data_IF_943240216428
#
_entry.id   IF_943240216428
#
_cell.length_a   1.000
_cell.length_b   1.000
_cell.length_c   1.000
_cell.angle_alpha   90.00
_cell.angle_beta   90.00
_cell.angle_gamma   90.00
#
_symmetry.space_group_name_H-M   'P 1'
#
loop_
_entity.id
_entity.type
_entity.pdbx_description
1 polymer ?
#
# COMPACT_ATOMS: atom_id res chain seq x y z
N UNK A 1 -11.03 -2.20 -9.04
CA UNK A 1 -11.68 -2.48 -8.22
C UNK A 1 -10.95 -3.24 -6.95
N UNK A 2 -11.05 -3.28 -5.48
CA UNK A 2 -10.41 -4.21 -4.34
C UNK A 2 -11.71 -4.11 -3.59
N UNK A 3 -12.07 -5.10 -3.14
CA UNK A 3 -13.18 -5.65 -2.00
C UNK A 3 -11.99 -5.93 -0.56
N UNK A 4 -12.19 -5.53 0.32
CA UNK A 4 -11.46 -6.09 1.34
C UNK A 4 -12.40 -6.83 2.59
N UNK A 5 -12.89 -7.84 3.32
CA UNK A 5 -13.57 -8.50 3.93
C UNK A 5 -13.08 -8.20 5.19
N UNK A 6 -14.24 -7.40 6.40
CA UNK A 6 -13.65 -7.01 7.46
C UNK A 6 -13.41 -8.42 8.60
N UNK A 7 -13.46 -9.65 8.21
CA UNK A 7 -12.98 -10.61 8.72
C UNK A 7 -11.61 -11.37 8.50
N UNK A 8 -10.56 -10.34 7.20
CA UNK A 8 -9.73 -11.16 6.81
C UNK A 8 -8.41 -10.17 7.71
N UNK A 9 -9.49 -9.14 7.82
CA UNK A 9 -8.73 -7.44 7.94
C UNK A 9 -8.66 -7.12 8.96
N UNK A 10 -8.10 -7.59 10.49
CA UNK A 10 -8.76 -6.77 12.39
C UNK A 10 -8.50 -5.31 12.26
N UNK A 11 -7.42 -4.34 11.11
CA UNK A 11 -7.97 -3.10 11.14
C UNK A 11 -8.86 -2.13 11.09
N UNK A 12 -9.99 -2.99 9.94
CA UNK A 12 -11.35 -2.33 9.69
C UNK A 12 -11.81 -1.55 11.09
N UNK A 13 -12.90 -0.71 10.76
CA UNK A 13 -13.72 0.02 11.14
C UNK A 13 -14.84 0.18 10.44
N UNK A 14 -15.99 -1.04 10.38
CA UNK A 14 -16.73 -0.78 9.40
C UNK A 14 -18.03 0.22 10.35
N UNK A 15 -18.66 0.92 9.69
CA UNK A 15 -19.79 1.56 9.96
C UNK A 15 -21.16 0.65 10.36
N UNK A 16 -22.25 0.72 11.34
CA UNK A 16 -23.15 -0.33 11.32
C UNK A 16 -22.68 -2.23 11.13
N UNK A 17 -23.30 -2.71 10.80
CA UNK A 17 -23.49 -4.15 10.29
C UNK A 17 -22.37 -4.54 8.90
N UNK A 18 -21.36 -3.67 8.53
CA UNK A 18 -20.79 -3.65 7.22
C UNK A 18 -20.06 -4.86 7.35
N UNK A 19 -19.48 -5.59 6.37
CA UNK A 19 -18.55 -6.61 6.83
C UNK A 19 -17.78 -6.64 5.45
N UNK A 20 -17.97 -5.71 4.80
CA UNK A 20 -17.31 -5.18 2.92
C UNK A 20 -16.97 -4.13 2.99
N UNK A 21 -15.48 -3.78 2.55
CA UNK A 21 -15.11 -2.39 2.26
C UNK A 21 -14.82 -2.54 0.76
N UNK A 22 -15.79 -1.75 -0.06
CA UNK A 22 -15.17 -2.11 -1.70
C UNK A 22 -14.53 -0.73 -1.90
N UNK A 23 -13.32 -0.74 -2.22
CA UNK A 23 -12.61 0.41 -3.14
C UNK A 23 -12.87 0.41 -4.51
N UNK A 24 -13.30 1.61 -5.36
CA UNK A 24 -13.15 1.93 -6.22
C UNK A 24 -12.46 3.01 -6.92
N UNK A 25 -11.71 2.91 -8.52
CA UNK A 25 -11.09 4.12 -8.71
C UNK A 25 -11.36 3.81 -9.61
N UNK A 26 -11.35 5.29 -10.39
CA UNK A 26 -11.16 6.08 -11.84
C UNK A 26 -10.29 4.74 -12.10
N UNK A 27 -10.22 4.22 -14.13
CA UNK A 27 -9.05 4.32 -14.65
C UNK A 27 -9.02 5.55 -15.30
N UNK A 28 -8.93 6.90 -15.15
CA UNK A 28 -8.73 7.84 -15.63
C UNK A 28 -8.50 8.98 -14.90
N UNK A 29 -6.87 9.51 -15.46
CA UNK A 29 -6.45 10.77 -14.58
C UNK A 29 -7.21 11.74 -14.54
N UNK A 30 -7.67 12.72 -13.26
CA UNK A 30 -8.83 13.90 -13.62
C UNK A 30 -7.59 15.25 -13.37
N UNK A 31 -8.01 16.15 -13.96
CA UNK A 31 -7.91 17.48 -13.19
C UNK A 31 -7.97 18.02 -12.07
N UNK A 32 -7.42 18.66 -10.91
CA UNK A 32 -6.17 19.60 -11.09
C UNK A 32 -4.97 18.46 -10.83
N UNK A 33 -5.51 17.67 -10.16
CA UNK A 33 -4.09 16.63 -9.54
C UNK A 33 -3.41 15.50 -10.40
N UNK A 34 -4.33 15.11 -11.50
CA UNK A 34 -3.80 13.99 -12.40
C UNK A 34 -3.13 12.73 -11.64
N UNK A 35 -4.69 12.15 -10.80
CA UNK A 35 -4.36 11.06 -10.23
C UNK A 35 -5.63 10.39 -10.26
N UNK A 36 -5.88 8.61 -10.28
CA UNK A 36 -7.33 8.75 -10.26
C UNK A 36 -7.93 8.80 -9.05
N UNK A 37 -9.39 9.11 -9.13
CA UNK A 37 -9.91 9.75 -8.32
C UNK A 37 -10.81 8.31 -7.94
N UNK A 38 -10.67 8.15 -6.33
CA UNK A 38 -11.44 6.61 -5.85
C UNK A 38 -12.70 7.12 -4.46
N UNK A 39 -13.55 6.27 -4.52
CA UNK A 39 -14.60 5.76 -3.43
C UNK A 39 -14.52 4.78 -2.91
N UNK A 40 -14.87 5.18 -1.61
CA UNK A 40 -14.95 3.89 -0.76
C UNK A 40 -16.61 4.01 -0.39
N UNK A 41 -17.15 2.62 -0.53
CA UNK A 41 -18.33 1.86 0.19
C UNK A 41 -18.10 0.97 1.09
N UNK A 42 -19.11 0.88 2.01
CA UNK A 42 -19.27 0.23 3.12
C UNK A 42 -20.54 -0.73 2.65
N UNK A 43 -20.66 -2.11 2.41
CA UNK A 43 -21.18 -3.19 2.07
C UNK A 43 -21.74 -3.79 3.27
N UNK A 44 -22.71 -4.35 3.24
CA UNK A 44 -22.64 -6.28 3.94
C UNK A 44 -23.04 -7.04 2.50
N UNK A 45 -22.29 -8.04 2.96
CA UNK A 45 -22.17 -8.96 1.71
C UNK A 45 -23.29 -9.89 1.45
N UNK A 46 -24.16 -10.06 2.81
CA UNK A 46 -25.31 -10.79 2.82
C UNK A 46 -26.84 -9.79 2.32
N UNK A 47 -26.67 -8.78 1.98
CA UNK A 47 -27.34 -8.14 0.84
C UNK A 47 -26.79 -8.13 -0.47
N UNK A 48 -25.73 -8.76 -1.00
CA UNK A 48 -25.70 -8.84 -2.48
C UNK A 48 -26.86 -10.69 -2.97
N UNK A 49 -27.45 -9.96 -3.39
CA UNK A 49 -28.46 -11.46 -3.94
C UNK A 49 -27.86 -11.78 -5.43
N UNK A 50 -27.88 -10.65 -6.35
CA UNK A 50 -27.62 -10.93 -7.59
C UNK A 50 -26.09 -10.90 -8.11
N UNK A 51 -25.08 -11.93 -7.69
CA UNK A 51 -24.09 -12.25 -8.02
C UNK A 51 -23.54 -11.78 -9.69
N UNK A 52 -23.51 -11.30 -10.16
CA UNK A 52 -22.48 -11.31 -11.84
C UNK A 52 -21.12 -12.69 -12.08
N UNK A 53 -21.50 -13.43 -12.96
CA UNK A 53 -21.02 -14.13 -13.23
C UNK A 53 -19.34 -13.81 -13.64
N UNK A 54 -19.38 -12.63 -14.27
CA UNK A 54 -18.13 -11.73 -14.58
C UNK A 54 -18.07 -10.26 -13.81
N UNK A 55 -16.93 -9.71 -13.41
CA UNK A 55 -17.07 -8.18 -12.93
C UNK A 55 -17.36 -7.76 -14.36
N UNK A 56 -17.96 -6.75 -14.16
CA UNK A 56 -18.06 -4.89 -15.08
C UNK A 56 -16.89 -4.58 -15.39
N UNK A 57 -16.82 -4.82 -16.77
CA UNK A 57 -15.45 -4.52 -17.41
C UNK A 57 -15.87 -2.67 -17.48
N UNK A 58 -14.57 -1.72 -17.63
CA UNK A 58 -14.34 -0.38 -17.44
C UNK A 58 -15.26 0.04 -19.03
N UNK A 59 -16.24 0.62 -18.89
CA UNK A 59 -16.26 0.90 -20.94
C UNK A 59 -15.39 1.96 -21.62
N UNK A 60 -14.40 2.25 -20.97
CA UNK A 60 -13.25 2.96 -21.40
C UNK A 60 -12.34 3.00 -20.35
N UNK A 61 -10.74 3.02 -20.77
CA UNK A 61 -9.50 3.12 -19.73
C UNK A 61 -8.77 4.05 -20.85
N UNK A 62 -8.43 4.84 -20.04
CA UNK A 62 -7.02 5.74 -20.38
C UNK A 62 -5.74 4.71 -20.31
N UNK A 63 -5.56 4.69 -19.51
CA UNK A 63 -4.47 3.94 -19.05
C UNK A 63 -4.47 2.42 -18.55
N UNK A 64 -3.87 1.72 -19.55
CA UNK A 64 -4.70 0.15 -19.21
C UNK A 64 -3.73 0.34 -17.85
N UNK A 65 -3.41 1.10 -16.99
CA UNK A 65 -2.11 0.58 -15.50
C UNK A 65 -3.28 0.49 -14.90
N UNK A 66 -4.72 1.51 -14.94
CA UNK A 66 -5.12 1.71 -13.97
C UNK A 66 -6.35 0.37 -13.88
N UNK A 67 -6.30 -0.10 -15.17
CA UNK A 67 -7.43 -1.93 -14.73
C UNK A 67 -6.37 -2.82 -14.21
N UNK A 68 -6.74 -3.14 -12.84
CA UNK A 68 -5.91 -4.76 -12.40
C UNK A 68 -6.51 -5.82 -13.31
N UNK A 69 -5.27 -6.55 -13.40
CA UNK A 69 -5.43 -8.21 -14.21
C UNK A 69 -6.13 -8.46 -13.12
N UNK A 70 -7.13 -9.77 -13.26
CA UNK A 70 -7.20 -10.70 -12.15
C UNK A 70 -6.30 -11.41 -11.81
N UNK A 71 -5.77 -11.69 -10.93
CA UNK A 71 -4.76 -12.17 -10.11
C UNK A 71 -5.22 -12.83 -9.05
N UNK A 72 -4.00 -13.98 -8.29
CA UNK A 72 -4.46 -14.53 -6.56
C UNK A 72 -4.10 -13.75 -6.01
N UNK A 73 -4.91 -13.37 -5.05
CA UNK A 73 -4.21 -13.15 -3.83
C UNK A 73 -3.92 -14.19 -2.92
N UNK A 74 -2.75 -14.17 -1.97
CA UNK A 74 -1.97 -14.28 -1.08
C UNK A 74 -1.79 -13.55 -0.19
N UNK A 75 -2.89 -13.17 1.10
CA UNK A 75 -3.11 -11.90 1.98
C UNK A 75 -1.93 -12.70 3.15
N UNK A 76 -1.07 -11.83 3.07
CA UNK A 76 0.39 -11.69 4.18
C UNK A 76 0.49 -10.69 5.41
N UNK A 77 0.16 -11.79 6.70
CA UNK A 77 0.18 -10.84 8.44
C UNK A 77 2.07 -10.28 8.03
N UNK A 78 2.15 -9.01 8.10
CA UNK A 78 3.57 -8.36 8.08
C UNK A 78 3.54 -7.92 9.48
N UNK A 79 5.16 -7.47 9.90
CA UNK A 79 5.04 -6.02 10.91
C UNK A 79 5.93 -5.31 10.50
N UNK A 80 5.61 -3.91 10.17
CA UNK A 80 5.61 -2.93 9.60
C UNK A 80 6.24 -1.89 10.64
N UNK A 81 7.55 -0.90 10.13
CA UNK A 81 8.06 0.37 11.16
C UNK A 81 7.80 1.34 10.42
N UNK A 82 8.30 2.18 10.93
CA UNK A 82 7.79 3.84 10.45
C UNK A 82 8.61 4.13 9.61
N UNK A 83 8.42 4.67 8.37
CA UNK A 83 9.45 5.13 7.19
C UNK A 83 10.81 5.93 7.89
N UNK A 84 11.78 5.70 7.58
CA UNK A 84 13.27 6.85 7.81
C UNK A 84 13.45 7.81 8.04
N UNK A 85 11.67 8.60 7.42
CA UNK A 85 11.85 10.04 7.44
C UNK A 85 10.71 10.42 8.43
N UNK A 86 9.80 9.62 9.00
CA UNK A 86 9.38 10.11 10.16
C UNK A 86 9.69 9.98 11.79
N UNK A 87 10.48 8.77 11.28
CA UNK A 87 12.03 8.75 12.70
C UNK A 87 12.16 10.01 13.64
N UNK A 88 12.61 10.07 15.10
CA UNK A 88 13.05 11.26 15.33
C UNK A 88 14.42 11.13 14.62
N UNK A 89 15.29 12.50 15.27
CA UNK A 89 16.56 12.76 14.95
C UNK A 89 17.98 11.68 15.68
N UNK A 90 17.35 11.47 16.58
CA UNK A 90 18.11 10.62 17.51
C UNK A 90 17.93 8.90 16.70
N UNK A 91 16.88 8.52 16.70
CA UNK A 91 16.67 7.21 16.12
C UNK A 91 17.31 7.52 14.72
N UNK A 92 16.99 8.21 13.90
CA UNK A 92 18.12 7.98 12.34
C UNK A 92 19.34 8.29 12.49
N UNK A 93 20.25 8.93 13.62
CA UNK A 93 21.21 8.53 14.12
C UNK A 93 21.83 7.32 14.32
N UNK A 94 20.82 6.73 15.52
CA UNK A 94 21.30 5.46 15.44
C UNK A 94 21.10 4.15 14.31
N UNK A 95 20.10 4.35 13.60
CA UNK A 95 20.34 3.75 12.49
C UNK A 95 21.67 4.16 11.20
N UNK A 96 22.12 5.16 11.15
CA UNK A 96 23.14 5.40 10.73
C UNK A 96 24.31 4.64 11.07
N UNK A 97 24.26 4.74 12.39
CA UNK A 97 25.45 3.79 12.99
C UNK A 97 25.71 2.31 12.70
N UNK A 98 26.63 1.84 11.65
CA UNK A 98 27.10 0.85 11.26
C UNK A 98 27.56 -0.34 12.26
N UNK A 99 28.17 0.26 13.45
CA UNK A 99 29.15 -0.70 14.70
C UNK A 99 27.78 -1.13 15.52
N UNK A 100 26.51 -0.64 15.68
CA UNK A 100 25.28 -1.35 16.05
C UNK A 100 24.70 -2.36 15.37
N UNK A 101 24.84 -2.35 13.68
CA UNK A 101 24.01 -3.32 12.62
C UNK A 101 25.31 -4.51 13.02
N UNK A 102 26.84 -4.21 13.14
CA UNK A 102 27.68 -5.07 13.43
C UNK A 102 27.90 -5.66 14.53
N UNK A 103 27.22 -5.23 15.55
CA UNK A 103 27.57 -5.71 16.85
C UNK A 103 26.08 -6.49 17.47
N UNK A 104 24.86 -6.70 16.38
CA UNK A 104 24.07 -7.48 16.03
C UNK A 104 23.90 -8.41 14.75
N UNK A 105 24.98 -8.26 14.44
CA UNK A 105 25.75 -9.85 13.42
C UNK A 105 25.02 -9.26 11.97
N UNK A 106 24.56 -8.35 11.58
CA UNK A 106 24.14 -7.69 10.27
C UNK A 106 25.66 -6.93 9.63
N UNK A 107 26.19 -7.87 8.48
CA UNK A 107 27.01 -7.86 7.72
C UNK A 107 26.56 -7.02 6.58
N UNK A 108 26.51 -5.92 6.27
CA UNK A 108 26.54 -5.23 5.06
C UNK A 108 27.55 -4.46 4.31
N UNK A 109 27.36 -5.69 3.18
CA UNK A 109 29.15 -5.35 2.31
C UNK A 109 28.37 -4.12 1.39
N UNK A 110 27.00 -4.61 0.88
CA UNK A 110 26.55 -3.43 -0.09
C UNK A 110 26.12 -1.92 0.18
N UNK A 111 25.54 -1.31 1.49
CA UNK A 111 25.11 -0.29 1.24
C UNK A 111 26.34 0.46 1.58
N UNK A 112 25.74 1.63 0.96
CA UNK A 112 26.56 2.56 0.55
C UNK A 112 25.96 3.93 1.86
N UNK A 113 25.09 3.55 2.56
CA UNK A 113 24.91 4.22 4.49
C UNK A 113 24.20 3.31 5.53
N UNK A 114 24.28 2.91 6.58
CA UNK A 114 24.10 1.54 7.01
C UNK A 114 22.49 1.96 7.67
N UNK A 115 21.38 3.17 7.08
CA UNK A 115 20.21 2.97 7.53
C UNK A 115 19.38 2.36 6.42
N UNK A 116 20.32 2.27 5.12
CA UNK A 116 19.53 1.86 3.90
C UNK A 116 18.88 0.32 3.97
N UNK A 117 19.92 -0.38 5.09
CA UNK A 117 19.30 -1.65 5.75
C UNK A 117 17.72 -1.63 6.33
N UNK A 118 17.61 -0.58 7.23
CA UNK A 118 16.36 -0.70 7.86
C UNK A 118 15.26 -0.36 7.00
N UNK A 119 15.42 0.63 5.80
CA UNK A 119 14.59 1.33 4.81
C UNK A 119 14.00 0.18 4.25
N UNK A 120 15.63 -0.54 3.30
CA UNK A 120 14.53 -1.41 2.36
C UNK A 120 14.29 -3.22 3.69
N UNK A 121 14.58 -3.45 4.27
CA UNK A 121 14.16 -5.00 4.85
C UNK A 121 13.46 -4.77 6.03
N UNK A 122 13.06 -3.70 7.10
CA UNK A 122 12.50 -3.68 8.04
C UNK A 122 11.48 -2.84 8.01
N UNK A 123 11.68 -1.45 7.36
CA UNK A 123 10.41 -0.56 7.34
C UNK A 123 9.37 -0.94 7.13
N UNK A 124 9.17 -0.11 5.85
CA UNK A 124 7.91 -0.56 5.27
C UNK A 124 8.19 -1.09 4.13
N UNK A 125 6.76 -2.05 3.90
CA UNK A 125 6.70 -2.99 3.27
C UNK A 125 5.83 -2.53 1.69
N UNK A 126 6.71 -2.72 0.68
CA UNK A 126 6.46 -2.35 -0.96
C UNK A 126 5.16 -3.06 -1.26
N UNK A 127 4.67 -2.44 -2.03
CA UNK A 127 3.27 -3.44 -2.32
C UNK A 127 1.76 -3.05 -1.78
N UNK A 128 1.20 -3.72 -2.60
CA UNK A 128 -0.15 -3.79 -1.93
C UNK A 128 -0.46 -4.36 -0.63
N UNK A 129 -1.38 -3.14 -0.16
CA UNK A 129 -1.37 -3.58 1.50
C UNK A 129 -2.12 -2.86 2.25
N UNK A 130 -2.80 -3.47 3.37
CA UNK A 130 -3.89 -2.58 4.17
C UNK A 130 -3.24 -2.07 5.38
N UNK A 131 -2.95 -0.89 5.64
CA UNK A 131 -3.03 -0.32 6.87
C UNK A 131 -1.80 -0.06 6.55
N UNK A 132 -0.34 -0.62 7.88
CA UNK A 132 0.85 -0.17 7.51
C UNK A 132 1.19 1.33 8.01
N UNK A 133 2.47 1.47 7.44
CA UNK A 133 2.93 2.59 7.52
C UNK A 133 3.12 3.32 6.27
N UNK A 134 2.83 4.87 5.71
CA UNK A 134 3.58 5.53 4.72
C UNK A 134 4.36 4.96 3.63
N UNK A 135 4.78 5.12 2.46
CA UNK A 135 5.58 4.44 1.72
C UNK A 135 6.06 6.02 1.58
N UNK A 136 6.88 6.89 1.83
CA UNK A 136 7.30 7.98 1.26
C UNK A 136 8.42 7.65 0.70
N UNK A 137 8.51 8.55 -1.06
CA UNK A 137 9.06 8.32 -1.85
C UNK A 137 9.22 9.66 -2.67
N UNK A 138 8.16 9.71 -3.04
CA UNK A 138 8.21 11.02 -3.85
C UNK A 138 8.00 12.21 -3.38
N UNK A 139 7.74 12.75 -2.29
CA UNK A 139 7.54 13.24 -1.13
C UNK A 139 7.85 13.37 0.39
N UNK A 140 8.18 14.44 1.13
CA UNK A 140 8.48 14.53 2.66
C UNK A 140 7.40 13.49 2.93
N UNK A 141 7.18 13.45 4.14
CA UNK A 141 6.35 13.02 5.33
C UNK A 141 5.34 14.38 4.87
N UNK A 142 4.19 14.16 4.86
CA UNK A 142 3.01 14.96 5.45
C UNK A 142 1.69 14.61 5.94
N UNK A 143 1.62 15.07 7.00
CA UNK A 143 0.28 14.35 7.99
C UNK A 143 -0.78 14.85 7.12
N UNK A 144 -1.83 13.90 7.24
CA UNK A 144 -3.31 14.00 6.34
C UNK A 144 -3.92 14.40 8.39
N UNK A 145 -4.92 15.31 7.44
CA UNK A 145 -5.91 15.72 8.17
C UNK A 145 -6.98 15.50 7.78
N UNK A 146 -8.22 14.56 8.81
CA UNK A 146 -10.27 14.66 8.15
C UNK A 146 -10.43 15.88 8.16
N UNK A 147 -11.12 16.25 7.17
CA UNK A 147 -11.69 17.70 6.66
C UNK A 147 -12.51 17.84 7.69
N UNK A 148 -13.57 16.62 7.88
CA UNK A 148 -14.77 16.86 9.00
C UNK A 148 -14.36 17.35 10.16
N UNK A 149 -13.37 16.67 10.58
CA UNK A 149 -13.13 16.67 12.39
C UNK A 149 -11.73 16.63 12.82
N UNK A 150 -11.32 17.12 11.76
CA UNK A 150 -9.67 17.42 12.25
C UNK A 150 -8.78 16.52 12.51
N UNK A 151 -8.83 15.20 12.99
CA UNK A 151 -8.26 14.31 13.44
C UNK A 151 -7.22 13.81 12.37
N UNK A 152 -6.03 13.46 12.69
CA UNK A 152 -4.70 12.71 12.07
C UNK A 152 -5.39 11.50 11.13
N UNK A 153 -5.26 11.70 10.10
CA UNK A 153 -5.61 10.51 9.26
C UNK A 153 -4.82 9.02 9.42
N UNK A 154 -4.98 7.61 9.56
CA UNK A 154 -4.47 7.04 9.06
C UNK A 154 -4.58 6.17 7.89
N UNK A 155 -3.34 5.12 7.13
CA UNK A 155 -3.47 4.62 6.00
C UNK A 155 -4.78 3.51 6.11
N UNK A 156 -4.96 3.11 4.93
CA UNK A 156 -5.93 2.32 4.53
C UNK A 156 -5.61 1.58 4.03
N UNK A 157 -4.94 1.50 2.38
CA UNK A 157 -5.08 1.05 1.67
C UNK A 157 -3.60 1.57 0.76
N UNK A 158 -2.69 0.50 0.13
CA UNK A 158 -1.60 1.32 -0.74
C UNK A 158 -2.25 0.48 -1.77
N UNK A 159 -2.23 0.85 -2.70
CA UNK A 159 -2.00 0.44 -4.24
C UNK A 159 -0.98 0.88 -5.03
N UNK A 160 0.10 -0.36 -4.90
CA UNK A 160 1.34 -0.09 -5.88
C UNK A 160 1.08 -0.86 -7.06
N UNK A 161 2.20 0.18 -7.53
CA UNK A 161 2.48 -0.78 -8.97
C UNK A 161 3.49 -2.06 -8.89
N UNK A 162 4.43 -1.69 -8.23
CA UNK A 162 5.15 -2.98 -7.80
C UNK A 162 5.00 -3.66 -6.27
N UNK A 163 4.98 -5.03 -6.13
CA UNK A 163 4.85 -5.90 -4.94
C UNK A 163 6.32 -5.91 -4.00
N UNK A 164 7.52 -6.10 -4.95
CA UNK A 164 8.62 -5.58 -4.54
C UNK A 164 9.69 -5.11 -5.47
N UNK A 165 10.72 -4.91 -5.45
CA UNK A 165 11.59 -4.58 -6.08
C UNK A 165 13.20 -5.01 -5.91
N UNK A 166 14.53 -4.64 -6.60
CA UNK A 166 15.99 -5.05 -6.13
C UNK A 166 16.36 -4.73 -4.80
N UNK A 167 15.70 -3.36 -4.50
CA UNK A 167 16.35 -3.18 -2.24
C UNK A 167 15.37 -3.51 -1.45
N UNK A 168 14.40 -4.58 -2.24
CA UNK A 168 13.35 -5.05 -1.11
C UNK A 168 13.27 -6.39 -1.22
N UNK A 169 14.39 -7.43 -1.46
CA UNK A 169 14.32 -8.94 -2.07
C UNK A 169 14.03 -9.04 -0.49
N UNK A 170 14.02 -9.40 0.64
CA UNK A 170 13.53 -9.93 2.06
C UNK A 170 12.15 -9.68 2.01
N UNK A 171 11.27 -8.41 1.75
CA UNK A 171 10.11 -8.31 1.25
C UNK A 171 8.67 -9.57 0.45
N UNK A 172 9.90 -10.43 -0.49
CA UNK A 172 9.25 -10.97 -1.45
C UNK A 172 8.36 -11.74 -0.75
N UNK A 173 7.07 -12.15 -0.95
CA UNK A 173 5.92 -13.23 -0.48
C UNK A 173 6.71 -14.48 -0.79
N UNK A 174 6.06 -14.66 0.00
CA UNK A 174 6.33 -16.76 0.73
C UNK A 174 6.40 -17.33 -0.20
N UNK A 175 4.73 -17.36 -1.15
CA UNK A 175 4.52 -17.88 -2.42
C UNK A 175 4.70 -17.78 -3.49
N UNK A 176 5.58 -16.33 -3.54
CA UNK A 176 6.31 -15.93 -4.38
C UNK A 176 8.23 -15.75 -4.59
N UNK A 177 8.67 -16.72 -3.52
CA UNK A 177 10.09 -16.33 -3.33
C UNK A 177 10.91 -17.12 -4.56
N UNK A 178 10.37 -18.10 -4.98
CA UNK A 178 10.68 -18.87 -6.54
C UNK A 178 10.45 -18.16 -7.51
N UNK A 179 9.69 -17.08 -7.47
CA UNK A 179 9.18 -16.21 -8.59
C UNK A 179 10.58 -14.69 -8.79
N UNK A 180 11.00 -14.69 -7.72
CA UNK A 180 12.24 -14.09 -7.44
C UNK A 180 13.17 -13.89 -8.06
N UNK A 181 13.53 -15.52 -7.60
CA UNK A 181 14.71 -16.30 -8.24
C UNK A 181 14.95 -15.97 -9.57
N UNK A 182 14.07 -16.45 -10.47
CA UNK A 182 13.92 -16.22 -12.20
C UNK A 182 14.35 -14.94 -12.39
N UNK A 183 14.38 -13.96 -11.64
CA UNK A 183 14.69 -12.46 -12.43
C UNK A 183 14.12 -11.68 -13.27
N UNK A 184 12.69 -12.70 -13.53
CA UNK A 184 12.01 -11.84 -14.80
C UNK A 184 11.13 -11.02 -14.61
N UNK A 185 11.32 -10.12 -15.67
CA UNK A 185 10.65 -8.96 -15.59
C UNK A 185 9.39 -9.45 -15.75
N UNK A 186 8.65 -8.23 -14.53
CA UNK A 186 6.73 -8.19 -14.32
C UNK A 186 6.55 -9.58 -13.54
N UNK A 187 6.99 -9.72 -12.86
CA UNK A 187 6.41 -10.94 -11.93
C UNK A 187 6.06 -9.95 -10.62
N UNK A 188 6.93 -9.07 -10.18
CA UNK A 188 6.96 -8.55 -9.07
C UNK A 188 5.46 -7.31 -8.97
N UNK A 189 4.75 -7.64 -10.72
CA UNK A 189 3.40 -7.06 -10.45
C UNK A 189 2.64 -7.38 -11.37
N UNK A 190 2.07 -8.46 -10.32
CA UNK A 190 0.68 -9.60 -11.03
C UNK A 190 -0.49 -8.91 -11.00
N UNK A 191 -1.08 -7.41 -10.38
CA UNK A 191 -1.88 -6.94 -11.01
C UNK A 191 -2.24 -6.14 -12.24
N UNK A 192 -0.73 -5.82 -12.73
CA UNK A 192 -0.51 -4.86 -13.52
C UNK A 192 -0.75 -3.42 -13.23
N UNK A 193 -1.12 -3.48 -12.67
CA UNK A 193 -1.14 -1.71 -12.19
C UNK A 193 -0.12 -0.78 -11.98
N UNK A 194 -0.19 0.31 -12.54
CA UNK A 194 1.04 1.24 -12.96
C UNK A 194 0.17 2.65 -12.18
N UNK A 195 0.54 2.90 -11.61
CA UNK A 195 0.44 3.77 -10.73
C UNK A 195 1.44 5.18 -11.01
N UNK A 196 1.19 6.21 -11.97
CA UNK A 196 2.04 7.40 -12.30
C UNK A 196 3.74 7.10 -12.44
N UNK A 197 3.76 6.66 -13.31
CA UNK A 197 5.68 5.52 -13.41
C UNK A 197 6.06 4.87 -12.52
N UNK A 198 5.48 4.13 -11.64
CA UNK A 198 5.73 3.35 -10.77
C UNK A 198 5.65 3.45 -9.40
N UNK A 199 5.21 4.34 -8.91
CA UNK A 199 4.61 5.16 -8.25
C UNK A 199 3.41 3.91 -7.10
N UNK A 200 3.33 4.58 -6.32
CA UNK A 200 1.88 3.96 -5.34
C UNK A 200 0.95 5.11 -5.05
N UNK A 201 -0.62 4.78 -4.80
CA UNK A 201 -1.20 5.32 -4.45
C UNK A 201 -1.95 5.10 -3.23
N UNK A 202 -1.85 5.83 -1.95
CA UNK A 202 -2.10 5.79 -0.67
C UNK A 202 -2.99 6.56 -0.39
N UNK A 203 -4.32 5.55 -0.32
CA UNK A 203 -5.45 6.14 0.59
C UNK A 203 -5.22 5.82 2.32
N UNK A 204 -6.09 7.27 2.90
CA UNK A 204 -5.85 7.57 3.82
C UNK A 204 -7.44 7.67 4.52
N UNK A 205 -7.87 7.34 5.47
CA UNK A 205 -9.15 7.22 6.33
C UNK A 205 -9.00 8.18 7.97
N UNK A 206 -10.15 8.81 8.01
CA UNK A 206 -10.51 9.40 9.58
C UNK A 206 -10.39 7.93 10.43
N UNK A 207 -10.27 8.15 11.74
CA UNK A 207 -9.75 6.97 12.65
C UNK A 207 -11.51 6.98 13.54
N UNK A 208 -11.28 8.20 13.23
CA UNK A 208 -12.58 8.47 14.19
C UNK A 208 -14.47 8.36 13.83
N UNK A 209 -14.52 8.04 12.70
CA UNK A 209 -16.05 7.76 11.72
C UNK A 209 -15.39 7.30 10.34
N UNK A 210 -15.78 5.53 9.96
CA UNK A 210 -15.25 5.43 8.73
C UNK A 210 -16.66 5.95 7.48
N UNK A 211 -17.41 7.18 7.75
CA UNK A 211 -18.59 8.09 7.15
C UNK A 211 -17.77 9.51 6.62
N UNK A 212 -16.71 9.84 7.29
CA UNK A 212 -15.69 10.86 7.31
C UNK A 212 -15.05 10.69 5.61
N UNK A 213 -15.07 11.57 5.02
CA UNK A 213 -13.92 11.41 3.80
C UNK A 213 -12.84 11.12 3.77
N UNK A 214 -12.47 10.53 3.06
CA UNK A 214 -11.07 10.03 2.78
C UNK A 214 -10.09 10.74 1.82
N UNK A 215 -9.05 10.59 1.67
CA UNK A 215 -8.08 11.64 1.25
C UNK A 215 -6.90 10.73 0.54
N UNK A 216 -5.86 11.18 -0.17
CA UNK A 216 -5.24 9.84 -0.95
C UNK A 216 -4.28 10.76 -1.40
N UNK A 217 -2.87 10.08 -1.87
CA UNK A 217 -1.49 10.59 -2.08
C UNK A 217 -1.01 9.83 -3.11
N UNK A 218 -0.13 10.02 -4.40
CA UNK A 218 0.76 9.51 -4.94
C UNK A 218 2.10 9.91 -4.33
N UNK A 219 2.62 8.48 -3.82
CA UNK A 219 3.99 7.99 -3.24
C UNK A 219 4.89 7.58 -4.00
#
# INVERSE_FOLDING_TARGET
MAQLYVCDIPLLRPPGQADLLQVLWCPFEHEPDYKPPTALFWRSSAEVTDILAAPPEPFAAECDGYVPQPCVLAPERITEYPHHMDLSKELQQQLNDGSRWQAIGVDNPDALAPHEFYSCELSVAPGWKVGGWPPWGLTDPVARFCAACGAGMVPLLTIASNEWDAGSHGWVPCEDQHLAALRRAGVANPPKVQVSKGNHLQLYVCPESPEHPHTDLIQ
#
